data_IF_186776127119
#
_entry.id   IF_186776127119
#
_cell.length_a   1.000
_cell.length_b   1.000
_cell.length_c   1.000
_cell.angle_alpha   90.00
_cell.angle_beta   90.00
_cell.angle_gamma   90.00
#
_symmetry.space_group_name_H-M   'P 1'
#
loop_
_entity.id
_entity.type
_entity.pdbx_description
1 polymer ?
#
# COMPACT_ATOMS: atom_id res chain seq x y z
N UNK A 1 66.35 9.69 29.84
CA UNK A 1 65.75 8.24 29.62
C UNK A 1 64.35 8.47 30.37
N UNK A 2 62.84 8.71 29.92
CA UNK A 2 61.79 8.47 30.45
C UNK A 2 61.60 7.44 30.04
N UNK A 3 61.60 6.72 31.48
CA UNK A 3 60.92 5.52 31.95
C UNK A 3 59.54 5.93 31.77
N UNK A 4 58.94 5.77 30.69
CA UNK A 4 57.62 5.21 30.41
C UNK A 4 57.29 4.51 30.96
N UNK A 5 56.13 4.01 32.36
CA UNK A 5 55.71 3.61 33.19
C UNK A 5 55.13 2.21 32.39
N UNK A 6 55.57 0.85 31.83
CA UNK A 6 55.11 -0.18 31.22
C UNK A 6 53.80 -0.84 31.44
N UNK A 7 52.21 -0.49 31.67
CA UNK A 7 51.09 -1.16 31.70
C UNK A 7 51.93 -2.50 32.30
N UNK A 8 51.78 -3.20 33.04
CA UNK A 8 51.66 -4.57 33.29
C UNK A 8 50.18 -5.13 32.49
N UNK A 9 50.68 -6.22 30.99
CA UNK A 9 49.67 -6.26 30.33
C UNK A 9 48.26 -6.81 31.08
N UNK A 10 47.23 -6.75 30.72
CA UNK A 10 45.85 -7.38 31.15
C UNK A 10 46.17 -8.89 31.71
N UNK A 11 46.35 -9.74 32.37
CA UNK A 11 45.27 -11.36 32.36
C UNK A 11 44.59 -11.55 32.56
N UNK A 12 44.01 -12.02 31.10
CA UNK A 12 42.73 -13.00 30.98
C UNK A 12 42.67 -14.18 30.94
N UNK A 13 42.17 -14.63 32.41
CA UNK A 13 41.79 -16.36 32.64
C UNK A 13 40.72 -16.97 31.77
N UNK A 14 39.70 -16.28 31.46
CA UNK A 14 38.76 -17.25 30.58
C UNK A 14 39.10 -16.53 29.15
N UNK A 15 38.93 -17.42 28.38
CA UNK A 15 39.04 -17.43 26.81
C UNK A 15 37.81 -16.64 26.23
N UNK A 16 36.86 -17.02 26.74
CA UNK A 16 35.27 -16.31 26.48
C UNK A 16 35.67 -14.64 27.02
N UNK A 17 36.34 -14.47 27.99
CA UNK A 17 36.50 -13.16 28.30
C UNK A 17 37.32 -12.18 27.49
N UNK A 18 38.61 -12.68 26.93
CA UNK A 18 39.29 -12.18 25.58
C UNK A 18 38.91 -12.14 24.61
N UNK A 19 37.85 -12.89 24.21
CA UNK A 19 37.21 -12.87 22.87
C UNK A 19 36.09 -11.80 22.86
N UNK A 20 35.68 -11.53 23.88
CA UNK A 20 34.32 -10.25 23.89
C UNK A 20 35.40 -8.93 24.36
N UNK A 21 36.46 -9.27 25.00
CA UNK A 21 37.18 -7.78 25.07
C UNK A 21 37.72 -7.59 23.80
N UNK A 22 38.52 -8.42 23.08
CA UNK A 22 38.71 -8.23 21.70
C UNK A 22 37.74 -7.66 20.64
N UNK A 23 36.38 -8.22 20.84
CA UNK A 23 35.16 -7.88 20.33
C UNK A 23 34.85 -6.19 20.74
N UNK A 24 34.97 -5.80 21.39
CA UNK A 24 34.75 -4.84 21.95
C UNK A 24 35.62 -3.88 21.72
N UNK A 25 37.13 -4.24 21.75
CA UNK A 25 38.19 -3.19 21.45
C UNK A 25 38.19 -2.82 19.40
N UNK A 26 37.89 -4.31 18.84
CA UNK A 26 37.77 -4.27 17.64
C UNK A 26 36.29 -3.15 17.39
N UNK A 27 35.50 -2.87 17.79
CA UNK A 27 34.32 -2.35 17.86
C UNK A 27 34.96 -0.49 18.05
N UNK A 28 35.39 -0.41 18.89
CA UNK A 28 36.42 0.91 19.76
C UNK A 28 37.37 1.32 18.21
N UNK A 29 37.96 0.44 17.81
CA UNK A 29 39.28 0.72 16.63
C UNK A 29 37.97 1.22 15.38
N UNK A 30 37.16 0.54 14.87
CA UNK A 30 36.41 0.73 14.08
C UNK A 30 35.22 1.53 13.66
N UNK A 31 34.95 2.52 15.03
CA UNK A 31 34.20 3.61 15.13
C UNK A 31 34.48 4.76 15.37
N UNK A 32 35.56 4.55 16.30
CA UNK A 32 36.43 5.84 16.53
C UNK A 32 37.88 6.16 16.86
N UNK A 33 38.51 4.62 15.95
CA UNK A 33 39.88 4.53 16.10
C UNK A 33 40.83 4.60 17.03
N UNK A 34 40.07 3.95 18.01
CA UNK A 34 41.04 3.95 19.01
C UNK A 34 41.56 2.81 19.55
N UNK A 35 42.61 2.10 19.87
CA UNK A 35 42.95 0.66 20.09
C UNK A 35 43.54 1.22 21.54
N UNK A 36 43.45 0.53 22.65
CA UNK A 36 44.14 0.21 23.80
C UNK A 36 44.97 -0.63 23.43
N UNK A 37 46.30 -0.09 24.51
CA UNK A 37 47.23 -1.12 24.92
C UNK A 37 47.10 -2.69 24.47
N UNK A 38 46.15 -3.20 25.26
CA UNK A 38 45.87 -4.29 24.84
C UNK A 38 45.55 -5.15 24.05
N UNK A 39 45.08 -4.34 22.98
CA UNK A 39 44.40 -4.36 21.58
C UNK A 39 45.29 -5.47 20.78
N UNK A 40 46.76 -5.34 20.14
CA UNK A 40 47.33 -6.26 20.06
C UNK A 40 48.03 -7.38 20.31
N UNK A 41 48.10 -7.35 21.79
CA UNK A 41 47.78 -8.49 22.43
C UNK A 41 47.15 -9.87 22.48
N UNK A 42 45.48 -9.14 22.14
CA UNK A 42 44.36 -9.76 22.46
C UNK A 42 44.58 -10.20 21.18
N UNK A 43 44.62 -9.22 19.92
CA UNK A 43 44.76 -10.23 18.36
C UNK A 43 45.28 -10.87 18.22
N UNK A 44 47.03 -11.07 18.92
CA UNK A 44 46.86 -12.40 18.76
C UNK A 44 47.38 -13.73 19.33
N UNK A 45 46.64 -13.65 20.45
CA UNK A 45 46.02 -14.81 21.32
C UNK A 45 45.00 -15.08 20.79
N UNK A 46 43.71 -14.34 20.87
CA UNK A 46 42.43 -14.79 20.64
C UNK A 46 41.67 -14.42 19.07
N UNK A 47 41.44 -15.30 18.20
CA UNK A 47 40.95 -14.82 16.98
C UNK A 47 39.37 -15.06 17.64
N UNK A 48 38.37 -14.30 17.03
CA UNK A 48 37.02 -14.05 16.88
C UNK A 48 36.74 -13.65 15.32
N UNK A 49 35.57 -14.18 15.12
CA UNK A 49 35.19 -14.26 13.98
C UNK A 49 33.89 -12.76 13.76
N UNK A 50 34.53 -11.69 13.90
CA UNK A 50 34.56 -10.05 14.28
C UNK A 50 33.91 -9.54 13.28
N UNK A 51 32.59 -9.20 12.74
CA UNK A 51 31.87 -8.79 11.77
C UNK A 51 31.50 -9.35 10.78
N UNK A 52 31.38 -10.84 11.31
CA UNK A 52 31.46 -11.83 10.56
C UNK A 52 29.52 -12.47 10.51
N UNK A 53 28.50 -11.33 10.55
CA UNK A 53 27.22 -11.74 10.87
C UNK A 53 26.38 -12.18 9.11
N UNK A 54 25.78 -12.94 8.78
CA UNK A 54 25.19 -13.13 7.74
C UNK A 54 24.19 -12.92 8.01
N UNK A 55 23.34 -11.53 7.51
CA UNK A 55 21.84 -11.88 7.79
C UNK A 55 21.09 -11.69 6.17
N UNK A 56 21.71 -12.49 5.38
CA UNK A 56 20.96 -13.83 4.01
C UNK A 56 19.99 -14.63 4.99
N UNK A 57 19.27 -15.02 4.12
CA UNK A 57 17.83 -15.86 4.33
C UNK A 57 18.47 -17.21 3.62
N UNK A 58 18.63 -18.05 4.40
CA UNK A 58 19.40 -19.43 4.40
C UNK A 58 17.90 -20.58 3.83
N UNK A 59 16.69 -20.19 4.19
CA UNK A 59 15.36 -20.74 3.68
C UNK A 59 15.01 -21.17 5.27
N UNK A 60 13.32 -21.18 5.60
CA UNK A 60 13.15 -21.76 6.61
C UNK A 60 11.80 -22.63 5.83
N UNK A 61 11.36 -23.86 6.25
CA UNK A 61 10.27 -24.75 6.00
C UNK A 61 8.89 -24.30 7.00
N UNK A 62 8.54 -22.93 6.83
CA UNK A 62 7.12 -22.84 7.40
C UNK A 62 6.10 -22.85 7.18
N UNK A 63 5.49 -23.36 5.65
CA UNK A 63 4.46 -23.50 4.89
C UNK A 63 4.45 -24.97 5.04
N UNK A 64 3.28 -25.47 5.58
CA UNK A 64 2.53 -26.57 4.88
C UNK A 64 2.51 -26.70 3.81
N UNK A 65 3.07 -27.18 2.92
CA UNK A 65 2.51 -27.34 1.19
C UNK A 65 0.86 -28.17 0.90
N UNK A 66 0.77 -28.64 1.97
CA UNK A 66 -0.46 -29.09 1.73
C UNK A 66 -2.18 -28.42 2.13
N UNK A 67 -1.64 -27.45 2.80
CA UNK A 67 -2.88 -26.21 2.89
C UNK A 67 -2.75 -25.57 1.91
N UNK A 68 -4.39 -25.04 1.58
CA UNK A 68 -4.76 -24.13 0.67
C UNK A 68 -3.98 -22.96 0.72
N UNK A 69 -3.49 -22.01 0.30
CA UNK A 69 -2.76 -20.69 0.49
C UNK A 69 -4.03 -19.92 0.27
N UNK A 70 -4.13 -18.74 1.40
CA UNK A 70 -5.05 -17.91 0.69
C UNK A 70 -4.30 -16.59 0.52
N UNK A 71 -4.34 -15.73 -0.30
CA UNK A 71 -3.63 -14.54 -0.59
C UNK A 71 -4.95 -13.53 -0.80
N UNK A 72 -4.37 -11.74 -0.47
CA UNK A 72 -4.92 -10.95 -0.54
C UNK A 72 -3.60 -9.96 -0.79
N UNK A 73 -4.61 -8.84 -1.53
CA UNK A 73 -3.52 -7.37 -2.20
C UNK A 73 -2.96 -6.75 -0.92
N UNK A 74 -3.03 -6.58 0.08
CA UNK A 74 -2.50 -6.67 1.85
C UNK A 74 -1.45 -7.07 1.78
N UNK A 75 -1.35 -8.39 1.98
CA UNK A 75 -0.49 -9.68 2.10
C UNK A 75 0.95 -9.42 0.91
N UNK A 76 -0.10 -9.50 -0.26
CA UNK A 76 0.96 -9.98 -1.65
C UNK A 76 2.02 -8.21 -2.07
N UNK A 77 1.15 -7.30 -1.13
CA UNK A 77 2.13 -6.05 -1.31
C UNK A 77 2.93 -6.30 -0.66
N UNK A 78 3.31 -6.54 0.74
CA UNK A 78 3.84 -7.06 1.66
C UNK A 78 5.44 -7.59 1.34
N UNK A 79 4.74 -8.96 0.62
CA UNK A 79 5.78 -9.73 0.30
C UNK A 79 6.78 -8.98 -1.05
N UNK A 80 6.24 -8.25 -1.93
CA UNK A 80 6.63 -7.15 -3.00
C UNK A 80 7.25 -5.97 -2.46
N UNK A 81 7.01 -5.64 -1.39
CA UNK A 81 7.56 -5.06 -0.89
C UNK A 81 9.11 -5.26 0.09
N UNK A 82 9.02 -6.15 0.84
CA UNK A 82 10.14 -6.99 1.50
C UNK A 82 9.63 -8.38 1.94
N UNK A 83 10.10 -9.47 1.59
CA UNK A 83 9.78 -10.71 1.46
C UNK A 83 10.02 -11.26 2.53
N UNK A 84 11.52 -10.61 3.44
CA UNK A 84 11.47 -11.57 4.64
C UNK A 84 10.48 -10.66 5.95
N UNK A 85 9.85 -9.02 5.51
CA UNK A 85 9.20 -8.82 6.64
C UNK A 85 7.27 -9.53 6.34
N UNK A 86 7.17 -9.83 5.11
CA UNK A 86 6.14 -11.21 4.90
C UNK A 86 6.33 -12.64 5.86
N UNK A 87 7.53 -12.70 5.90
CA UNK A 87 8.10 -13.67 6.45
C UNK A 87 7.71 -13.56 7.59
N UNK A 88 8.21 -12.79 8.04
CA UNK A 88 7.99 -12.50 9.90
C UNK A 88 6.25 -11.99 10.65
N UNK A 89 6.05 -11.09 9.85
CA UNK A 89 4.58 -10.86 10.04
C UNK A 89 3.30 -11.92 9.72
N UNK A 90 3.87 -12.70 8.35
CA UNK A 90 2.06 -13.46 7.81
C UNK A 90 2.84 -14.99 8.19
N UNK A 91 3.79 -15.51 7.80
CA UNK A 91 4.63 -16.85 7.81
C UNK A 91 4.54 -16.86 9.45
N UNK A 92 5.13 -16.68 10.09
CA UNK A 92 6.07 -16.76 11.52
C UNK A 92 4.92 -15.99 12.72
N UNK A 93 3.96 -14.98 12.22
CA UNK A 93 2.94 -14.14 12.72
C UNK A 93 3.76 -13.22 14.47
N UNK A 94 4.89 -12.87 13.97
CA UNK A 94 5.52 -11.79 14.96
C UNK A 94 5.20 -10.67 15.10
N UNK A 95 4.15 -10.56 14.26
CA UNK A 95 3.32 -8.55 14.52
C UNK A 95 1.94 -9.10 14.59
N UNK A 96 1.28 -8.83 15.84
CA UNK A 96 -0.05 -9.08 16.29
C UNK A 96 -0.65 -8.03 16.04
N UNK A 97 -2.16 -8.48 15.38
CA UNK A 97 -2.90 -7.02 14.76
C UNK A 97 -3.30 -6.25 16.29
N UNK A 98 -2.50 -4.83 15.56
CA UNK A 98 -3.46 -3.94 17.10
C UNK A 98 -3.72 -3.21 15.82
N UNK A 99 -5.37 -2.53 16.77
CA UNK A 99 -5.72 -1.46 16.46
C UNK A 99 -5.12 -0.24 16.36
N UNK A 100 -4.93 0.66 15.72
CA UNK A 100 -4.77 2.04 15.36
C UNK A 100 -6.09 3.23 15.42
N UNK A 101 -5.38 4.36 15.21
CA UNK A 101 -6.64 5.28 15.32
C UNK A 101 -6.79 5.56 14.13
N UNK A 102 -5.63 5.18 12.56
CA UNK A 102 -6.13 5.53 11.68
C UNK A 102 -7.05 4.60 10.96
N UNK A 103 -7.28 3.19 11.50
CA UNK A 103 -7.52 1.95 10.85
C UNK A 103 -8.89 2.37 11.59
N UNK A 104 -9.27 2.28 12.88
CA UNK A 104 -10.56 2.90 13.27
C UNK A 104 -10.81 3.68 12.73
N UNK A 105 -10.68 5.11 12.66
CA UNK A 105 -11.11 6.06 11.49
C UNK A 105 -11.78 5.94 9.99
N UNK A 106 -10.80 4.59 9.31
CA UNK A 106 -10.97 4.46 8.06
C UNK A 106 -12.31 3.32 8.70
N UNK A 107 -12.46 2.93 9.19
CA UNK A 107 -13.40 1.56 9.40
C UNK A 107 -14.92 1.99 9.54
N UNK A 108 -14.90 3.90 10.29
CA UNK A 108 -15.87 4.25 10.47
C UNK A 108 -16.34 5.05 9.35
N UNK A 109 -15.65 5.53 8.29
CA UNK A 109 -15.87 6.21 6.86
C UNK A 109 -16.38 5.06 6.32
N UNK A 110 -15.64 4.23 5.99
CA UNK A 110 -16.39 2.46 5.47
C UNK A 110 -18.04 2.41 5.43
N UNK A 111 -17.95 1.61 6.94
CA UNK A 111 -19.15 1.82 7.48
C UNK A 111 -21.02 3.07 7.38
N UNK A 112 -19.98 3.99 7.53
CA UNK A 112 -20.86 5.19 7.14
C UNK A 112 -21.03 5.22 5.68
N UNK A 113 -20.49 5.07 4.97
CA UNK A 113 -20.92 4.85 3.05
C UNK A 113 -21.40 3.59 2.66
N UNK A 114 -21.24 2.61 3.41
CA UNK A 114 -21.55 1.46 3.22
C UNK A 114 -23.41 1.42 3.46
N UNK A 115 -23.89 2.37 4.58
CA UNK A 115 -25.36 2.75 5.37
C UNK A 115 -25.62 3.75 4.46
N UNK A 116 -25.03 4.51 3.56
CA UNK A 116 -25.43 6.01 2.57
C UNK A 116 -26.30 4.86 1.65
N UNK A 117 -26.28 3.56 1.40
CA UNK A 117 -27.23 3.22 0.39
C UNK A 117 -28.63 2.49 1.03
N UNK A 118 -28.46 2.59 2.69
CA UNK A 118 -30.13 2.04 2.94
C UNK A 118 -31.05 3.49 3.14
N UNK A 119 -32.04 2.69 3.03
CA UNK A 119 -33.56 3.03 2.70
C UNK A 119 -33.55 4.43 4.54
N UNK A 120 -33.48 5.73 4.10
CA UNK A 120 -33.61 6.35 5.19
C UNK A 120 -32.17 6.63 6.21
N UNK A 121 -30.85 6.30 5.38
CA UNK A 121 -30.01 6.85 5.75
C UNK A 121 -29.72 8.30 7.31
N UNK A 122 -29.61 7.93 8.13
CA UNK A 122 -28.70 9.50 8.89
C UNK A 122 -27.55 9.14 9.60
N UNK A 123 -27.03 10.01 9.11
CA UNK A 123 -25.59 10.67 8.99
C UNK A 123 -25.08 10.53 10.57
N UNK A 124 -26.01 11.12 11.40
CA UNK A 124 -25.65 11.30 13.22
C UNK A 124 -25.34 9.69 13.82
N UNK A 125 -27.15 9.27 13.21
CA UNK A 125 -26.75 7.30 13.57
C UNK A 125 -26.02 6.64 13.61
N UNK A 126 -25.61 6.60 11.92
CA UNK A 126 -25.21 6.20 11.38
C UNK A 126 -23.44 5.75 11.96
N UNK A 127 -22.56 7.69 11.83
CA UNK A 127 -21.72 7.86 12.45
C UNK A 127 -21.31 7.35 14.45
N UNK A 128 -22.74 7.50 14.95
CA UNK A 128 -22.75 7.21 16.21
C UNK A 128 -23.02 5.42 16.31
N UNK A 129 -23.14 4.47 15.73
CA UNK A 129 -22.93 3.04 15.47
C UNK A 129 -21.82 2.90 15.33
N UNK A 130 -21.08 3.09 14.32
CA UNK A 130 -19.94 3.11 13.45
C UNK A 130 -19.02 3.06 14.88
N UNK A 131 -19.21 4.71 15.62
CA UNK A 131 -18.17 4.94 16.74
C UNK A 131 -18.14 4.17 17.82
N UNK A 132 -19.36 3.89 17.91
CA UNK A 132 -19.30 2.71 19.08
C UNK A 132 -18.83 1.62 18.77
N UNK A 133 -18.64 0.69 17.95
CA UNK A 133 -18.40 -0.33 17.12
C UNK A 133 -16.73 -0.26 17.60
N UNK A 134 -16.02 0.52 16.76
CA UNK A 134 -14.67 0.69 16.90
C UNK A 134 -13.66 1.39 18.17
N UNK A 135 -14.73 1.94 19.12
CA UNK A 135 -14.70 2.59 20.36
C UNK A 135 -14.49 1.20 21.34
N UNK A 136 -15.26 0.29 21.43
CA UNK A 136 -15.21 -0.84 21.97
C UNK A 136 -14.20 -2.33 21.72
N UNK A 137 -13.25 -1.67 20.80
CA UNK A 137 -12.28 -2.63 19.88
C UNK A 137 -10.57 -1.83 20.08
N UNK A 138 -11.18 -0.44 20.60
CA UNK A 138 -10.02 0.40 20.19
C UNK A 138 -10.58 1.69 20.78
N UNK A 139 -10.49 1.89 22.38
CA UNK A 139 -11.01 3.05 23.43
C UNK A 139 -9.87 3.99 22.68
N UNK A 140 -10.72 5.28 22.00
CA UNK A 140 -10.78 6.40 21.59
C UNK A 140 -9.94 7.50 23.12
N UNK A 141 -8.29 7.81 22.82
CA UNK A 141 -8.18 8.47 23.85
C UNK A 141 -9.04 9.85 23.79
N UNK A 142 -8.61 10.83 25.20
CA UNK A 142 -9.31 12.42 24.69
C UNK A 142 -8.81 13.35 23.57
N UNK A 143 -7.84 12.99 23.41
CA UNK A 143 -7.12 13.70 22.04
C UNK A 143 -7.59 12.84 20.84
N UNK A 144 -7.88 11.79 20.87
CA UNK A 144 -8.65 11.11 19.12
C UNK A 144 -9.32 11.42 19.23
N UNK A 145 -10.72 11.37 20.59
CA UNK A 145 -12.32 12.07 20.35
C UNK A 145 -12.16 13.43 19.81
N UNK A 146 -11.25 14.33 20.76
CA UNK A 146 -11.29 15.65 20.12
C UNK A 146 -11.42 15.55 18.60
N UNK A 147 -10.22 14.48 18.46
CA UNK A 147 -9.62 14.48 16.23
C UNK A 147 -11.03 14.15 15.16
N UNK A 148 -11.57 13.23 16.11
CA UNK A 148 -12.94 12.60 15.20
C UNK A 148 -13.82 13.35 15.39
N UNK A 149 -14.27 14.45 16.28
CA UNK A 149 -15.13 15.42 16.34
C UNK A 149 -14.98 16.37 15.30
N UNK A 150 -13.49 16.41 15.16
CA UNK A 150 -13.05 17.09 14.08
C UNK A 150 -13.54 16.82 12.27
N UNK A 151 -13.11 15.40 12.12
CA UNK A 151 -13.30 14.57 10.86
C UNK A 151 -14.41 14.00 10.48
N UNK A 152 -15.66 14.16 11.76
CA UNK A 152 -16.93 13.74 11.45
C UNK A 152 -17.18 14.93 10.70
N UNK A 153 -17.12 16.02 10.72
CA UNK A 153 -17.51 17.19 9.73
C UNK A 153 -16.75 17.23 8.42
N UNK A 154 -16.00 16.07 8.31
CA UNK A 154 -15.13 15.77 7.21
C UNK A 154 -15.97 14.88 6.51
N UNK A 155 -15.98 13.94 7.13
CA UNK A 155 -16.88 12.90 6.61
C UNK A 155 -18.19 13.24 6.09
N UNK A 156 -18.93 14.10 6.67
CA UNK A 156 -20.12 14.77 6.95
C UNK A 156 -20.40 15.25 4.73
N UNK A 157 -19.09 16.04 5.33
CA UNK A 157 -18.97 16.59 3.26
C UNK A 157 -18.47 15.73 2.37
N UNK A 158 -18.04 14.49 3.02
CA UNK A 158 -17.94 13.76 1.98
C UNK A 158 -19.08 12.80 1.75
N UNK A 159 -20.08 12.67 2.57
CA UNK A 159 -21.22 11.98 1.95
C UNK A 159 -22.43 12.51 1.85
N UNK A 160 -22.17 14.09 2.33
CA UNK A 160 -22.84 15.17 0.76
C UNK A 160 -22.62 15.14 -0.28
N UNK A 161 -20.78 14.98 -0.76
CA UNK A 161 -20.24 15.49 -1.75
C UNK A 161 -20.43 13.63 -2.97
N UNK A 162 -20.52 12.57 -1.73
CA UNK A 162 -21.31 11.33 -3.06
C UNK A 162 -22.60 11.11 -3.12
N UNK A 163 -23.38 11.47 -2.36
CA UNK A 163 -24.82 11.28 -2.64
C UNK A 163 -25.11 12.16 -3.50
N UNK A 164 -24.42 13.43 -3.84
CA UNK A 164 -24.79 14.44 -5.05
C UNK A 164 -24.12 13.83 -6.21
N UNK A 165 -22.82 13.28 -6.18
CA UNK A 165 -22.37 12.66 -6.97
C UNK A 165 -23.52 11.07 -7.83
N UNK A 166 -23.77 10.26 -6.81
CA UNK A 166 -24.34 8.79 -7.37
C UNK A 166 -25.72 9.72 -7.71
N UNK A 167 -26.52 10.88 -7.53
CA UNK A 167 -27.74 11.84 -8.09
C UNK A 167 -27.82 12.38 -9.88
N UNK A 168 -26.10 11.97 -9.81
CA UNK A 168 -26.04 12.23 -11.25
C UNK A 168 -25.11 11.11 -12.33
N UNK A 169 -25.35 9.93 -11.65
CA UNK A 169 -25.36 8.93 -12.24
C UNK A 169 -26.43 8.55 -13.13
N UNK A 170 -26.25 8.03 -14.37
CA UNK A 170 -27.63 6.93 -15.52
C UNK A 170 -27.96 5.33 -14.51
N UNK A 171 -28.90 5.75 -14.26
CA UNK A 171 -29.05 4.19 -13.55
C UNK A 171 -27.78 3.62 -13.26
N UNK A 172 -27.90 3.78 -11.69
CA UNK A 172 -27.00 3.53 -11.31
C UNK A 172 -27.52 2.32 -10.51
N UNK A 173 -26.45 0.86 -10.49
CA UNK A 173 -26.42 -0.10 -9.25
C UNK A 173 -25.27 0.00 -8.24
N UNK A 174 -25.43 0.39 -6.91
CA UNK A 174 -24.32 0.00 -6.01
C UNK A 174 -24.27 -1.35 -4.85
N UNK A 175 -22.90 -1.39 -5.37
CA UNK A 175 -22.99 -2.93 -4.50
C UNK A 175 -21.26 -2.65 -3.27
N UNK A 176 -21.44 -2.33 -2.36
CA UNK A 176 -20.67 -1.93 -1.15
C UNK A 176 -19.94 -3.14 -0.12
N UNK A 177 -18.76 -2.83 0.06
CA UNK A 177 -17.90 -3.81 0.74
C UNK A 177 -18.24 -5.81 -0.13
N UNK A 178 -17.95 -5.42 -0.84
CA UNK A 178 -18.33 -7.21 -2.24
C UNK A 178 -16.99 -7.74 -1.27
N UNK A 179 -17.26 -9.01 -0.81
CA UNK A 179 -16.06 -10.27 -1.31
C UNK A 179 -15.91 -11.30 -2.32
N UNK A 180 -15.10 -10.97 -2.56
CA UNK A 180 -14.84 -11.99 -4.06
C UNK A 180 -14.12 -12.76 -3.60
N UNK A 181 -13.62 -14.14 -4.35
CA UNK A 181 -12.42 -14.92 -4.68
C UNK A 181 -12.33 -15.34 -5.80
N UNK A 182 -11.40 -16.42 -6.02
CA UNK A 182 -11.01 -16.80 -7.29
C UNK A 182 -9.94 -17.58 -7.19
N UNK A 183 -10.32 -19.16 -8.05
CA UNK A 183 -9.32 -20.02 -7.83
C UNK A 183 -7.62 -19.33 -8.26
N UNK A 184 -6.89 -19.47 -7.91
CA UNK A 184 -5.22 -18.79 -8.86
C UNK A 184 -5.03 -19.84 -9.52
N UNK A 185 -4.99 -21.32 -8.84
CA UNK A 185 -4.53 -22.83 -8.67
C UNK A 185 -5.45 -23.58 -7.51
N UNK A 186 -5.02 -24.84 -8.25
CA UNK A 186 -5.78 -25.73 -7.44
C UNK A 186 -5.52 -25.98 -6.24
N UNK A 187 -4.04 -25.14 -5.34
CA UNK A 187 -4.14 -24.88 -4.04
C UNK A 187 -4.13 -23.46 -3.59
N UNK A 188 -3.92 -22.38 -4.33
CA UNK A 188 -4.21 -21.26 -3.88
C UNK A 188 -5.59 -20.64 -4.38
N UNK A 189 -6.28 -19.82 -3.03
CA UNK A 189 -7.24 -18.34 -3.88
C UNK A 189 -6.76 -17.22 -3.33
N UNK A 190 -6.93 -16.29 -4.29
CA UNK A 190 -6.30 -14.80 -4.22
C UNK A 190 -8.39 -14.03 -3.92
N UNK A 191 -8.48 -14.13 -2.57
CA UNK A 191 -9.48 -13.09 -1.81
C UNK A 191 -9.47 -11.79 -1.56
N UNK A 192 -10.40 -10.78 -1.77
CA UNK A 192 -10.63 -9.16 -1.74
C UNK A 192 -11.76 -8.61 -1.43
N UNK A 193 -12.06 -7.73 -0.68
CA UNK A 193 -12.96 -6.89 -0.10
C UNK A 193 -13.00 -5.52 -1.12
N UNK A 194 -13.82 -5.69 -2.41
CA UNK A 194 -14.16 -4.68 -3.12
C UNK A 194 -15.12 -3.04 -2.32
N UNK A 195 -14.40 -2.03 -2.16
CA UNK A 195 -15.34 -1.06 -1.32
C UNK A 195 -16.25 -0.91 -2.03
N UNK A 196 -16.35 -0.56 -3.26
CA UNK A 196 -17.24 -0.06 -4.10
C UNK A 196 -17.23 -0.18 -5.51
N UNK A 197 -18.62 -0.66 -5.52
CA UNK A 197 -18.70 -1.35 -7.45
C UNK A 197 -20.07 -0.50 -7.81
N UNK A 198 -19.93 -0.28 -8.89
CA UNK A 198 -21.16 1.01 -9.19
C UNK A 198 -21.23 0.10 -10.85
N UNK A 199 -22.47 -0.17 -11.36
CA UNK A 199 -22.97 -0.40 -12.47
C UNK A 199 -23.56 0.40 -13.05
N UNK A 200 -23.82 1.39 -14.40
CA UNK A 200 -24.50 2.04 -14.41
C UNK A 200 -25.30 1.63 -15.94
N UNK A 201 -26.43 2.14 -16.54
CA UNK A 201 -27.27 1.22 -17.65
C UNK A 201 -27.03 -0.01 -18.03
N UNK A 202 -26.97 -1.12 -16.93
CA UNK A 202 -26.47 -2.22 -16.78
C UNK A 202 -25.30 -2.93 -18.04
N UNK A 203 -24.58 -1.99 -17.71
CA UNK A 203 -23.45 -1.78 -19.37
C UNK A 203 -22.00 -1.85 -18.37
N UNK A 204 -21.81 -0.19 -17.93
CA UNK A 204 -20.44 -0.34 -17.60
C UNK A 204 -20.48 -0.08 -15.87
N UNK A 205 -19.27 -1.07 -15.61
CA UNK A 205 -18.58 -1.09 -14.53
C UNK A 205 -17.79 0.05 -14.50
N UNK A 206 -17.78 0.24 -13.16
CA UNK A 206 -16.81 1.07 -12.05
C UNK A 206 -16.37 0.76 -10.77
N UNK A 207 -15.01 0.50 -10.42
CA UNK A 207 -14.24 0.13 -8.93
C UNK A 207 -13.99 1.36 -8.44
N UNK A 208 -14.29 1.31 -7.02
CA UNK A 208 -13.78 2.93 -6.51
C UNK A 208 -13.17 2.06 -4.93
N UNK A 209 -12.22 2.51 -4.89
CA UNK A 209 -11.26 2.50 -3.35
C UNK A 209 -11.92 3.78 -2.65
N UNK A 210 -12.13 3.47 -1.07
CA UNK A 210 -12.43 4.49 -0.34
C UNK A 210 -10.51 5.11 0.40
N UNK A 211 -10.30 6.01 0.54
CA UNK A 211 -8.90 6.48 1.39
C UNK A 211 -9.40 7.34 2.03
N UNK A 212 -9.02 7.30 3.48
CA UNK A 212 -8.31 8.71 4.15
C UNK A 212 -7.18 9.26 4.31
N UNK A 213 -6.38 8.90 3.88
CA UNK A 213 -5.14 9.34 3.05
C UNK A 213 -4.78 9.96 2.11
N UNK A 214 -3.68 10.17 1.56
CA UNK A 214 -3.08 11.09 0.16
C UNK A 214 -2.58 9.73 -1.28
N UNK A 215 -2.96 8.86 -0.92
CA UNK A 215 -2.49 7.57 -1.70
C UNK A 215 -3.20 7.80 -2.78
N UNK A 216 -2.43 7.75 -3.98
CA UNK A 216 -2.63 7.74 -5.40
C UNK A 216 -2.53 6.91 -6.02
N UNK A 217 -3.34 6.09 -7.24
CA UNK A 217 -3.03 5.22 -8.40
C UNK A 217 -1.81 5.52 -8.99
N UNK A 218 -1.31 4.67 -8.88
CA UNK A 218 0.45 5.06 -9.95
C UNK A 218 0.07 3.64 -10.70
N UNK A 219 -0.25 3.60 -12.15
CA UNK A 219 0.45 2.83 -13.01
C UNK A 219 1.45 2.49 -13.06
N UNK A 220 2.58 2.60 -13.06
CA UNK A 220 4.12 2.41 -13.15
C UNK A 220 4.61 2.09 -11.84
N UNK A 221 4.01 1.87 -10.79
CA UNK A 221 3.94 1.07 -9.89
C UNK A 221 3.30 -0.34 -9.45
N UNK A 222 2.40 -0.90 -10.23
CA UNK A 222 1.84 -1.83 -10.45
C UNK A 222 2.62 -2.83 -10.77
N UNK A 223 3.75 -2.88 -11.71
CA UNK A 223 4.84 -3.72 -11.99
C UNK A 223 5.64 -4.39 -10.56
N UNK A 224 5.76 -3.09 -9.50
CA UNK A 224 6.53 -3.37 -8.57
C UNK A 224 5.94 -3.95 -7.66
N UNK A 225 4.60 -4.43 -7.54
CA UNK A 225 3.52 -4.83 -6.34
C UNK A 225 3.35 -3.82 -5.38
N UNK A 226 3.76 -2.45 -5.70
CA UNK A 226 2.96 -1.30 -5.09
C UNK A 226 1.75 -0.43 -4.48
N UNK A 227 1.54 -0.79 -5.92
CA UNK A 227 -0.40 0.30 -6.17
C UNK A 227 -0.93 -0.87 -7.38
N UNK A 228 -1.21 -1.80 -6.63
CA UNK A 228 -2.02 -2.73 -7.45
C UNK A 228 -2.91 -3.35 -7.50
N UNK A 229 -3.67 -2.39 -6.22
CA UNK A 229 -4.82 -2.86 -5.30
C UNK A 229 -6.12 -2.62 -6.25
N UNK A 230 -6.38 -1.63 -6.48
CA UNK A 230 -7.31 -1.20 -8.12
C UNK A 230 -7.47 -2.23 -9.16
N UNK A 231 -6.23 -2.69 -9.89
CA UNK A 231 -6.01 -3.86 -10.59
C UNK A 231 -6.02 -5.11 -9.98
N UNK A 232 -6.19 -5.61 -8.90
CA UNK A 232 -6.74 -6.58 -8.06
C UNK A 232 -8.10 -6.54 -8.27
N UNK A 233 -8.81 -5.52 -7.84
CA UNK A 233 -10.52 -5.72 -8.21
C UNK A 233 -10.93 -5.54 -9.60
N UNK A 234 -9.95 -5.36 -10.06
CA UNK A 234 -10.37 -5.91 -11.55
C UNK A 234 -9.94 -7.23 -12.12
N UNK A 235 -9.09 -7.90 -11.81
CA UNK A 235 -8.95 -9.14 -11.74
C UNK A 235 -10.21 -9.92 -11.19
N UNK A 236 -10.38 -9.79 -9.53
CA UNK A 236 -11.79 -10.56 -8.92
C UNK A 236 -12.84 -10.09 -9.84
N UNK A 237 -13.42 -9.09 -10.34
CA UNK A 237 -14.42 -9.00 -11.26
C UNK A 237 -14.67 -10.05 -12.11
N UNK A 238 -12.99 -9.65 -13.22
CA UNK A 238 -12.82 -10.62 -13.99
C UNK A 238 -13.15 -12.36 -13.93
N UNK A 239 -13.07 -12.84 -12.84
CA UNK A 239 -13.22 -13.86 -12.50
C UNK A 239 -14.81 -14.29 -11.66
N UNK A 240 -15.17 -13.09 -11.25
CA UNK A 240 -16.52 -13.22 -10.82
C UNK A 240 -17.82 -13.64 -11.59
N UNK A 241 -18.74 -15.07 -11.47
CA UNK A 241 -19.81 -14.93 -12.38
C UNK A 241 -21.02 -13.81 -12.42
N UNK A 242 -20.57 -12.95 -11.23
CA UNK A 242 -21.97 -11.89 -10.88
C UNK A 242 -21.29 -10.58 -11.69
N UNK A 243 -20.13 -10.68 -12.17
CA UNK A 243 -19.48 -9.49 -12.62
C UNK A 243 -19.29 -9.35 -13.60
N UNK A 244 -18.41 -10.27 -14.36
CA UNK A 244 -17.57 -10.66 -15.01
C UNK A 244 -18.23 -10.49 -17.01
N UNK A 245 -19.75 -10.03 -17.22
CA UNK A 245 -20.27 -9.46 -17.82
C UNK A 245 -20.26 -8.39 -17.94
N UNK A 246 -19.94 -7.22 -17.27
CA UNK A 246 -19.62 -5.79 -17.20
C UNK A 246 -19.11 -5.13 -18.08
N UNK A 247 -18.78 -3.97 -18.66
CA UNK A 247 -17.81 -3.58 -19.20
C UNK A 247 -17.30 -2.46 -18.02
N UNK A 248 -15.62 -3.09 -18.01
CA UNK A 248 -15.09 -2.52 -16.92
C UNK A 248 -14.69 -1.16 -17.47
N UNK A 249 -15.41 0.04 -17.37
CA UNK A 249 -15.22 1.28 -17.89
C UNK A 249 -14.25 2.44 -16.72
N UNK A 250 -13.71 2.18 -15.67
CA UNK A 250 -13.14 3.09 -14.89
C UNK A 250 -12.37 2.72 -13.12
N UNK A 251 -11.15 2.80 -12.88
CA UNK A 251 -11.01 2.72 -11.50
C UNK A 251 -10.09 3.45 -10.92
N UNK A 252 -11.22 3.68 -10.00
CA UNK A 252 -10.84 5.44 -9.02
C UNK A 252 -9.99 5.10 -7.31
N UNK A 253 -9.19 5.87 -6.97
CA UNK A 253 -9.00 5.71 -5.83
C UNK A 253 -10.45 7.29 -5.19
N UNK A 254 -11.18 7.11 -3.73
CA UNK A 254 -12.25 8.17 -3.78
C UNK A 254 -11.46 8.40 -2.30
N UNK A 255 -11.06 9.97 -2.40
CA UNK A 255 -10.61 10.56 -0.93
C UNK A 255 -11.39 10.58 -0.72
N UNK A 256 -11.88 11.06 0.48
CA UNK A 256 -13.01 10.87 1.71
C UNK A 256 -12.80 12.01 3.11
N UNK A 257 -11.29 11.56 3.14
CA UNK A 257 -11.16 13.05 4.09
C UNK A 257 -9.55 13.78 3.63
N UNK A 258 -9.99 15.29 3.40
CA UNK A 258 -9.24 16.26 3.12
C UNK A 258 -7.70 16.32 4.22
N UNK A 259 -6.29 16.03 3.48
CA UNK A 259 -5.43 16.40 4.22
C UNK A 259 -5.53 18.16 4.84
N UNK A 260 -5.41 18.58 6.08
CA UNK A 260 -5.86 19.58 6.75
C UNK A 260 -4.96 21.34 6.01
N UNK A 261 -4.44 20.74 5.13
CA UNK A 261 -3.30 22.23 4.18
C UNK A 261 -3.97 22.23 2.81
N UNK A 262 -4.74 23.13 2.94
CA UNK A 262 -5.77 23.89 1.50
C UNK A 262 -6.78 23.39 1.23
N UNK A 263 -7.79 23.54 1.63
CA UNK A 263 -8.91 23.57 1.49
C UNK A 263 -9.36 24.40 0.20
N UNK A 264 -8.94 24.30 -0.72
CA UNK A 264 -9.52 24.84 -2.20
C UNK A 264 -10.44 24.83 -2.27
N UNK A 265 -11.59 25.64 -2.32
CA UNK A 265 -12.91 25.14 -2.64
C UNK A 265 -12.83 26.09 -3.71
N UNK A 266 -13.24 26.11 -4.93
CA UNK A 266 -13.85 26.51 -5.91
C UNK A 266 -15.25 26.93 -5.57
N UNK A 267 -15.59 28.55 -5.66
CA UNK A 267 -17.18 29.10 -5.33
C UNK A 267 -18.33 27.89 -6.30
N UNK A 268 -17.52 27.98 -7.37
CA UNK A 268 -19.09 27.67 -8.59
C UNK A 268 -18.55 25.93 -8.61
N UNK A 269 -17.91 25.14 -7.49
CA UNK A 269 -17.66 23.75 -8.11
C UNK A 269 -18.41 23.66 -7.44
N UNK A 270 -19.31 21.80 -7.94
CA UNK A 270 -20.62 21.09 -6.98
C UNK A 270 -19.77 20.36 -6.53
N UNK A 271 -18.60 20.15 -6.40
CA UNK A 271 -17.79 19.66 -5.50
C UNK A 271 -16.39 19.48 -4.59
N UNK A 272 -15.69 19.87 -3.83
CA UNK A 272 -14.64 20.22 -3.86
C UNK A 272 -13.64 19.43 -4.52
N UNK A 273 -12.42 20.02 -5.11
CA UNK A 273 -11.40 19.35 -6.13
C UNK A 273 -11.12 18.08 -5.36
N UNK A 274 -10.59 18.34 -4.10
CA UNK A 274 -10.54 16.94 -3.42
C UNK A 274 -11.14 15.77 -2.96
N UNK A 275 -12.49 16.11 -3.03
CA UNK A 275 -13.33 14.58 -3.41
C UNK A 275 -13.59 14.09 -4.62
N UNK A 276 -13.15 15.01 -5.64
CA UNK A 276 -12.95 14.35 -7.15
C UNK A 276 -12.36 12.72 -7.40
N UNK A 277 -12.72 11.95 -7.94
CA UNK A 277 -12.35 10.70 -8.12
C UNK A 277 -11.00 10.65 -8.70
N UNK A 278 -10.20 9.88 -8.02
CA UNK A 278 -8.11 9.73 -8.32
C UNK A 278 -8.37 8.35 -9.11
N UNK A 279 -8.22 8.43 -10.54
CA UNK A 279 -8.11 7.05 -11.36
C UNK A 279 -7.98 7.93 -12.70
N UNK A 280 -8.57 6.49 -13.34
CA UNK A 280 -8.21 6.81 -15.24
C UNK A 280 -9.93 5.77 -15.57
N UNK A 281 -10.44 6.61 -16.19
CA UNK A 281 -12.20 6.27 -16.97
C UNK A 281 -11.23 5.81 -18.21
N UNK A 282 -12.34 5.08 -19.56
CA UNK A 282 -12.03 4.51 -20.06
C UNK A 282 -12.51 5.53 -21.21
N UNK A 283 -11.61 5.41 -22.20
CA UNK A 283 -11.73 6.56 -23.29
C UNK A 283 -13.23 6.39 -24.44
N UNK A 284 -14.50 6.58 -23.97
CA UNK A 284 -15.69 6.58 -24.29
C UNK A 284 -16.84 7.34 -23.36
N UNK A 285 -17.02 8.24 -24.25
CA UNK A 285 -17.60 9.75 -23.83
C UNK A 285 -18.93 9.10 -23.13
N UNK A 286 -19.64 7.85 -23.45
CA UNK A 286 -21.27 7.25 -23.21
C UNK A 286 -20.78 6.63 -21.87
N UNK A 287 -19.65 6.18 -21.49
CA UNK A 287 -19.42 5.49 -20.37
C UNK A 287 -18.98 6.68 -19.07
N UNK A 288 -18.02 7.31 -19.52
CA UNK A 288 -18.19 8.99 -18.97
C UNK A 288 -19.05 9.36 -18.45
N UNK A 289 -20.56 9.87 -19.64
CA UNK A 289 -21.87 10.35 -18.65
C UNK A 289 -22.54 9.44 -18.19
N UNK A 290 -22.00 7.97 -18.21
CA UNK A 290 -23.34 7.44 -17.44
C UNK A 290 -22.49 7.30 -15.68
N UNK A 291 -21.04 7.85 -15.58
CA UNK A 291 -21.25 8.46 -14.15
C UNK A 291 -21.03 9.62 -13.90
N UNK A 292 -21.02 10.44 -14.60
CA UNK A 292 -21.46 11.83 -14.65
C UNK A 292 -21.93 12.06 -15.50
N UNK A 293 -23.36 12.67 -15.53
CA UNK A 293 -24.30 13.24 -16.58
C UNK A 293 -24.14 14.65 -16.59
N UNK A 294 -23.07 15.73 -15.87
CA UNK A 294 -22.69 16.93 -15.68
C UNK A 294 -21.68 16.68 -17.22
N UNK A 295 -21.05 15.57 -17.33
CA UNK A 295 -19.66 15.99 -18.26
C UNK A 295 -20.53 15.32 -19.75
N UNK A 296 -19.88 16.34 -20.45
CA UNK A 296 -20.49 15.84 -22.09
C UNK A 296 -20.58 16.43 -23.23
N UNK A 297 -20.22 18.03 -23.05
CA UNK A 297 -20.43 18.92 -23.44
C UNK A 297 -19.11 19.45 -24.27
N UNK A 298 -18.94 20.29 -25.50
CA UNK A 298 -17.75 20.40 -25.94
C UNK A 298 -17.01 21.78 -24.94
N UNK A 299 -15.53 21.65 -24.71
CA UNK A 299 -15.11 22.22 -23.90
C UNK A 299 -15.42 21.92 -21.91
N UNK A 300 -16.08 21.26 -21.77
CA UNK A 300 -16.44 20.84 -20.55
C UNK A 300 -15.69 20.25 -19.74
N UNK A 301 -15.35 20.49 -18.35
CA UNK A 301 -14.41 19.48 -17.55
C UNK A 301 -15.64 19.12 -16.63
N UNK A 302 -14.97 17.62 -16.16
CA UNK A 302 -15.97 16.77 -14.85
C UNK A 302 -16.05 17.51 -13.50
N UNK A 303 -17.24 17.15 -13.04
CA UNK A 303 -17.58 17.89 -11.67
C UNK A 303 -17.10 16.62 -11.02
N UNK A 304 -16.70 15.92 -10.96
CA UNK A 304 -16.45 14.64 -10.09
C UNK A 304 -15.84 13.53 -10.43
N UNK A 305 -14.58 13.78 -11.33
CA UNK A 305 -13.17 12.97 -12.22
C UNK A 305 -12.55 14.29 -11.78
N UNK A 306 -11.00 13.73 -11.08
CA UNK A 306 -9.83 14.71 -11.50
C UNK A 306 -9.42 14.71 -13.06
N UNK A 307 -9.16 15.31 -13.47
CA UNK A 307 -8.52 15.68 -14.56
C UNK A 307 -9.13 15.05 -15.49
N UNK A 308 -10.07 15.45 -16.27
CA UNK A 308 -11.33 14.67 -17.18
C UNK A 308 -11.93 15.74 -17.73
N UNK A 309 -11.41 16.12 -18.69
CA UNK A 309 -11.96 17.81 -19.87
C UNK A 309 -11.90 17.19 -21.56
N UNK A 310 -13.18 17.66 -22.25
CA UNK A 310 -13.15 17.65 -23.75
C UNK A 310 -12.67 18.58 -23.75
N UNK A 311 -12.48 19.18 -25.45
CA UNK A 311 -11.77 19.92 -26.25
C UNK A 311 -13.22 20.63 -26.80
N UNK A 312 -13.05 21.71 -27.51
CA UNK A 312 -13.99 22.06 -27.91
C UNK A 312 -14.72 21.94 -29.21
N UNK A 313 -13.71 20.63 -29.82
CA UNK A 313 -13.94 20.20 -31.31
C UNK A 313 -14.69 18.52 -30.34
N UNK A 314 -15.37 18.47 -28.95
CA UNK A 314 -15.78 17.13 -28.41
C UNK A 314 -15.24 16.29 -28.08
N UNK A 315 -13.72 15.63 -28.89
CA UNK A 315 -13.02 15.31 -28.33
C UNK A 315 -12.19 15.41 -26.68
N UNK A 316 -11.85 13.70 -25.63
CA UNK A 316 -11.35 14.63 -24.69
C UNK A 316 -9.78 15.02 -25.00
N UNK A 317 -9.59 15.97 -23.90
CA UNK A 317 -8.12 16.72 -23.69
C UNK A 317 -7.13 15.73 -23.55
N UNK A 318 -5.61 15.89 -24.22
CA UNK A 318 -4.80 15.11 -23.88
C UNK A 318 -4.65 14.53 -22.76
N UNK A 319 -4.30 15.51 -22.00
CA UNK A 319 -4.20 15.28 -20.46
C UNK A 319 -4.93 14.27 -19.47
N UNK A 320 -6.59 14.34 -20.22
CA UNK A 320 -7.30 13.65 -19.65
C UNK A 320 -7.00 12.20 -19.01
N UNK A 321 -7.23 11.91 -17.89
CA UNK A 321 -6.84 10.63 -17.23
C UNK A 321 -7.62 9.57 -18.26
N UNK A 322 -7.85 8.97 -19.29
CA UNK A 322 -8.90 8.32 -19.80
C UNK A 322 -7.54 7.50 -20.99
N UNK A 323 -7.97 6.18 -20.86
CA UNK A 323 -7.39 4.79 -21.29
C UNK A 323 -8.32 3.71 -22.13
N UNK A 324 -7.50 3.17 -22.80
CA UNK A 324 -7.92 2.09 -23.47
C UNK A 324 -9.04 1.08 -22.82
N UNK A 325 -9.63 0.14 -23.04
CA UNK A 325 -10.68 -0.88 -22.68
C UNK A 325 -9.35 -2.22 -22.50
N UNK A 326 -8.76 -2.44 -23.56
CA UNK A 326 -7.73 -3.40 -23.02
C UNK A 326 -6.60 -2.85 -22.15
N UNK A 327 -6.52 -1.39 -21.84
CA UNK A 327 -5.61 -1.35 -20.94
C UNK A 327 -6.06 -2.05 -19.39
N UNK A 328 -7.15 -1.68 -19.33
CA UNK A 328 -7.77 -2.29 -17.74
C UNK A 328 -7.20 -3.86 -18.10
N UNK A 329 -8.05 -4.55 -18.72
CA UNK A 329 -7.50 -6.27 -19.07
C UNK A 329 -6.07 -5.77 -18.80
N UNK A 330 -5.52 -5.38 -19.30
CA UNK A 330 -4.02 -5.54 -19.09
C UNK A 330 -3.56 -5.41 -17.86
N UNK A 331 -4.52 -4.22 -16.73
CA UNK A 331 -4.05 -4.13 -15.50
C UNK A 331 -4.55 -4.86 -14.32
N UNK A 332 -5.62 -6.12 -14.90
CA UNK A 332 -6.06 -7.40 -14.55
C UNK A 332 -4.87 -8.21 -14.33
N UNK A 333 -4.71 -8.29 -15.98
CA UNK A 333 -3.49 -9.45 -15.54
C UNK A 333 -1.80 -8.93 -15.46
N UNK A 334 -1.75 -7.96 -15.36
CA UNK A 334 -0.16 -7.77 -14.27
C UNK A 334 -0.65 -7.93 -13.18
N UNK A 335 -1.91 -7.62 -12.32
CA UNK A 335 -1.76 -8.08 -11.00
C UNK A 335 -2.37 -9.66 -10.93
N UNK A 336 -3.09 -10.55 -11.63
CA UNK A 336 -2.65 -11.46 -11.69
C UNK A 336 -1.20 -12.58 -11.75
N UNK A 337 0.03 -12.22 -12.85
CA UNK A 337 1.51 -12.02 -12.89
C UNK A 337 1.91 -12.01 -11.69
N UNK A 338 1.48 -10.58 -10.44
CA UNK A 338 2.30 -10.52 -9.49
C UNK A 338 1.79 -11.54 -8.25
N UNK A 339 0.50 -12.11 -8.81
CA UNK A 339 0.27 -12.81 -7.35
C UNK A 339 0.58 -14.59 -7.78
N UNK A 340 0.71 -14.91 -9.24
CA UNK A 340 1.13 -16.15 -9.46
C UNK A 340 3.16 -15.90 -8.90
N UNK A 341 3.56 -14.64 -9.24
CA UNK A 341 4.98 -14.88 -8.90
C UNK A 341 5.21 -14.94 -7.66
N UNK A 342 4.26 -14.26 -6.80
CA UNK A 342 4.42 -14.25 -5.51
C UNK A 342 3.93 -15.80 -4.85
N UNK A 343 2.77 -16.34 -5.01
CA UNK A 343 2.49 -17.38 -4.64
C UNK A 343 3.72 -18.56 -4.90
N UNK A 344 4.87 -18.21 -6.62
CA UNK A 344 5.88 -19.68 -6.46
C UNK A 344 6.48 -19.06 -5.30
N UNK A 345 7.04 -18.13 -5.25
CA UNK A 345 8.29 -17.63 -4.63
C UNK A 345 8.33 -17.81 -3.03
N UNK A 346 6.38 -17.37 -2.39
CA UNK A 346 5.95 -18.20 -1.14
C UNK A 346 6.37 -19.72 -0.84
N UNK A 347 5.46 -20.40 -1.78
CA UNK A 347 5.82 -21.74 -1.90
C UNK A 347 6.96 -22.17 -1.70
N UNK A 348 8.35 -21.96 -2.35
CA UNK A 348 9.39 -22.21 -2.56
C UNK A 348 10.07 -21.72 -1.23
N UNK A 349 9.25 -21.33 -0.13
CA UNK A 349 10.12 -20.09 1.32
C UNK A 349 11.24 -19.42 0.52
N UNK A 350 11.37 -18.71 -0.71
CA UNK A 350 11.81 -17.35 -0.65
C UNK A 350 11.51 -16.11 0.03
N UNK A 351 12.12 -16.26 1.25
CA UNK A 351 12.05 -14.79 1.70
C UNK A 351 13.18 -13.77 1.87
N UNK A 352 14.29 -13.51 1.07
CA UNK A 352 15.21 -12.86 0.91
C UNK A 352 15.05 -11.57 1.98
N UNK A 353 16.11 -11.36 2.68
CA UNK A 353 16.19 -9.65 3.43
C UNK A 353 16.83 -8.77 2.18
N UNK A 354 15.49 -8.26 0.78
CA UNK A 354 15.81 -7.32 0.15
C UNK A 354 14.49 -6.94 0.05
N UNK A 355 14.23 -5.30 1.22
CA UNK A 355 13.31 -4.28 0.71
C UNK A 355 13.56 -3.77 -0.78
N UNK A 356 12.81 -3.81 -1.34
CA UNK A 356 12.13 -2.58 -2.41
C UNK A 356 11.99 -0.89 -2.04
N UNK A 357 12.68 -0.05 -2.31
CA UNK A 357 12.90 1.45 -1.68
C UNK A 357 11.98 2.04 -3.42
N UNK A 358 10.66 2.46 -3.17
CA UNK A 358 9.76 2.91 -4.47
C UNK A 358 9.93 4.61 -3.80
N UNK A 359 11.04 4.83 -2.97
CA UNK A 359 10.96 6.24 -2.43
C UNK A 359 11.93 6.17 -1.72
N UNK A 360 12.32 7.44 -0.78
CA UNK A 360 13.48 7.31 0.02
C UNK A 360 13.44 6.93 1.47
N UNK A 361 12.68 6.32 1.66
CA UNK A 361 12.18 6.03 2.54
C UNK A 361 11.84 4.25 3.13
N UNK A 362 10.99 3.81 1.95
CA UNK A 362 10.90 2.59 1.65
C UNK A 362 10.36 1.99 2.40
N UNK A 363 10.00 0.71 2.44
CA UNK A 363 9.06 -0.27 3.53
C UNK A 363 9.55 -0.44 5.20
N UNK A 364 11.08 0.00 4.78
CA UNK A 364 12.10 -0.06 6.15
C UNK A 364 11.13 0.72 7.07
N UNK A 365 10.98 2.21 6.85
CA UNK A 365 10.37 3.36 7.85
C UNK A 365 9.53 2.87 8.71
N UNK A 366 8.34 1.95 8.24
CA UNK A 366 7.30 1.56 9.06
C UNK A 366 7.59 0.32 9.93
N UNK A 367 8.31 -0.49 9.52
CA UNK A 367 8.61 -2.22 9.68
C UNK A 367 8.94 -2.35 10.97
N UNK A 368 7.90 -2.80 11.82
CA UNK A 368 8.39 -3.64 13.42
C UNK A 368 9.78 -4.71 13.11
N UNK A 369 10.24 -5.31 12.05
CA UNK A 369 11.05 -6.09 12.10
C UNK A 369 12.68 -5.77 11.48
N UNK A 370 12.48 -4.54 11.68
CA UNK A 370 13.86 -3.60 11.24
C UNK A 370 14.80 -3.84 12.02
N UNK A 371 14.75 -4.08 13.04
CA UNK A 371 15.61 -4.78 14.32
C UNK A 371 16.05 -6.60 14.32
N UNK A 372 15.46 -6.76 13.72
CA UNK A 372 15.70 -8.54 13.29
C UNK A 372 16.08 -8.59 11.82
N UNK A 373 15.98 -7.83 10.93
CA UNK A 373 16.60 -8.49 9.70
C UNK A 373 17.79 -8.12 9.42
N UNK A 374 18.41 -6.83 10.69
CA UNK A 374 19.51 -5.98 10.01
C UNK A 374 19.72 -5.64 8.30
N UNK A 375 19.20 -5.04 7.91
CA UNK A 375 19.31 -4.68 6.38
C UNK A 375 20.19 -4.06 6.40
N UNK A 376 21.14 -4.64 5.27
CA UNK A 376 22.54 -3.74 4.76
C UNK A 376 22.32 -3.03 3.72
N UNK A 377 22.97 -2.25 3.20
CA UNK A 377 22.56 -1.38 1.77
C UNK A 377 22.71 -1.66 1.26
N UNK A 378 23.43 -2.89 0.77
CA UNK A 378 23.52 -4.03 -0.57
C UNK A 378 22.47 -4.92 -1.12
N UNK A 379 21.48 -5.05 0.59
CA UNK A 379 20.51 -5.70 -0.38
C UNK A 379 19.16 -4.60 -0.61
N UNK A 380 18.84 -3.44 -0.44
CA UNK A 380 18.12 -2.50 -0.77
C UNK A 380 18.18 -2.57 -2.52
N UNK A 381 17.02 -2.56 -2.64
CA UNK A 381 16.18 -2.29 -4.44
C UNK A 381 15.88 -1.33 -4.82
N UNK A 382 16.29 -0.57 -5.52
CA UNK A 382 16.46 0.47 -6.12
C UNK A 382 15.49 0.40 -7.70
N UNK A 383 14.36 0.15 -7.82
CA UNK A 383 13.80 -0.45 -9.10
C UNK A 383 13.80 0.30 -10.03
N UNK A 384 13.17 1.87 -9.79
CA UNK A 384 12.84 3.06 -10.53
C UNK A 384 14.50 3.83 -10.93
N UNK A 385 15.50 3.86 -10.26
CA UNK A 385 16.69 4.35 -10.69
C UNK A 385 17.40 3.39 -11.92
N UNK A 386 17.05 2.12 -11.67
CA UNK A 386 17.87 0.83 -12.67
C UNK A 386 16.92 1.46 -13.89
N UNK A 387 15.53 1.41 -13.81
CA UNK A 387 14.88 1.73 -15.44
C UNK A 387 15.03 3.09 -15.46
N UNK A 388 15.37 3.94 -14.49
CA UNK A 388 16.18 5.62 -15.62
C UNK A 388 17.72 5.19 -15.97
N UNK A 389 18.31 4.51 -15.69
CA UNK A 389 19.41 4.07 -15.55
C UNK A 389 19.88 3.47 -17.66
N UNK A 390 18.93 2.13 -17.40
CA UNK A 390 18.56 1.22 -18.63
C UNK A 390 18.07 2.82 -19.50
N UNK A 391 17.29 3.69 -19.99
CA UNK A 391 16.25 4.34 -20.37
C UNK A 391 17.80 5.52 -20.84
N UNK A 392 18.44 5.95 -20.07
CA UNK A 392 19.93 7.10 -20.00
C UNK A 392 20.52 6.40 -20.70
N UNK A 393 20.96 5.20 -20.42
CA UNK A 393 21.93 4.42 -21.51
C UNK A 393 22.11 4.16 -23.29
N UNK A 394 20.22 4.14 -23.73
CA UNK A 394 19.74 3.50 -24.86
C UNK A 394 20.09 5.24 -26.09
N UNK A 395 20.06 6.03 -25.30
CA UNK A 395 20.08 7.05 -26.34
C UNK A 395 21.57 8.07 -26.85
N UNK A 396 22.21 6.41 -27.26
CA UNK A 396 23.68 6.69 -27.48
C UNK A 396 24.40 5.91 -28.40
N UNK A 397 23.81 5.71 -29.70
CA UNK A 397 24.12 5.13 -31.05
C UNK A 397 23.69 5.86 -32.18
#
# INVERSE_FOLDING_TARGET
MEVRRGVLPKIYYSKIYAELALAAQKDLDKYFHEKSDDFFALNSVVSIPYDSYDNEFTGAKVFNLEKRLKHSYSRMKVYHACPFQYFASAALKLDPFENSFHLCLGNIAHHIFQDIQEDGFDFESSYRRAYQIENQSYPFSIAEQVLLNQLKKDIKVAVEAIGLHQSKMSHPRFYMEENLSFDLDNQTVVEGKIDKIVITDDRYMFLLDYKTGKESFSPSLVQFGSSFQLPTYALLVSQSEKFNHYELAGLFIHHVIPDSIKRQIKEDALVPTYLKLDGYVVDDIMAVKSIDTTFGEPGSESSFIKSLRLKKDGTFDAKSRKQSKEYFRSLADEARCLFIDGNKKIRENQFPVRPQFLDKEGPCKYCSFRDICYVKNEQKVYPKAELEQEEGSGNGI
#
